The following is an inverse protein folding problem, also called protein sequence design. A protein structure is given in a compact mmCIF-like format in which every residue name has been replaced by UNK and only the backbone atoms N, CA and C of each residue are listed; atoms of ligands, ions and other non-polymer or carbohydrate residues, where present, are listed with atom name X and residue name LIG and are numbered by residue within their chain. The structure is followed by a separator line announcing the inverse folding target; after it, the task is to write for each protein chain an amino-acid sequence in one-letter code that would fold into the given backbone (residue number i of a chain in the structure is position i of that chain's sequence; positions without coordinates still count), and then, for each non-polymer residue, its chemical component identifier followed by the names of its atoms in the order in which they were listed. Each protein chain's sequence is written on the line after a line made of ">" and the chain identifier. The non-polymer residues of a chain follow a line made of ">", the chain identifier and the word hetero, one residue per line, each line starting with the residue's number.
data_IF_172873128070
#
_entry.id   IF_172873128070
#
_cell.length_a   1.000
_cell.length_b   1.000
_cell.length_c   1.000
_cell.angle_alpha   90.00
_cell.angle_beta   90.00
_cell.angle_gamma   90.00
#
_symmetry.space_group_name_H-M   'P 1'
#
loop_
_entity.id
_entity.type
_entity.pdbx_description
1 polymer ?
#
# COMPACT_ATOMS: atom_id res chain seq x y z
N UNK A 1 -2.88 37.25 -3.46
CA UNK A 1 -3.80 36.51 -2.08
C UNK A 1 -3.25 35.13 -3.22
N UNK A 2 -2.19 34.80 -2.69
CA UNK A 2 -1.24 34.70 -1.26
C UNK A 2 -2.31 33.26 -0.55
N UNK A 3 -1.53 31.89 -0.37
CA UNK A 3 -0.46 31.01 0.19
C UNK A 3 -0.64 30.16 -0.59
N UNK A 4 0.69 29.47 -1.21
CA UNK A 4 1.93 28.85 -0.68
C UNK A 4 1.38 28.15 0.65
N UNK A 5 1.41 26.39 0.28
CA UNK A 5 1.51 25.42 1.56
C UNK A 5 2.65 25.23 1.26
N UNK A 6 3.47 25.57 2.03
CA UNK A 6 5.18 25.03 2.51
C UNK A 6 4.78 23.28 2.37
N UNK A 7 5.61 22.49 1.74
CA UNK A 7 6.32 21.46 2.07
C UNK A 7 7.27 21.83 3.08
N UNK A 8 7.14 20.93 4.12
CA UNK A 8 7.96 20.53 5.31
C UNK A 8 8.22 19.17 5.10
N UNK A 9 9.18 18.56 4.06
CA UNK A 9 10.16 17.57 4.01
C UNK A 9 10.21 16.35 5.32
N UNK A 10 9.68 15.38 5.12
CA UNK A 10 9.95 14.34 5.99
C UNK A 10 11.46 14.21 5.74
N UNK A 11 12.68 15.06 6.76
CA UNK A 11 13.56 14.10 6.69
C UNK A 11 13.44 13.16 7.10
N UNK A 12 14.38 11.94 6.72
CA UNK A 12 14.43 10.29 7.44
C UNK A 12 14.90 10.73 8.75
N UNK A 13 14.25 10.72 10.10
CA UNK A 13 14.81 10.28 11.53
C UNK A 13 15.34 8.85 11.77
N UNK A 14 15.95 8.32 10.73
CA UNK A 14 16.38 7.30 10.88
C UNK A 14 17.97 7.12 11.56
N UNK A 15 18.33 8.11 11.16
CA UNK A 15 20.13 8.82 11.31
C UNK A 15 20.40 9.72 12.71
N UNK A 16 18.88 10.13 13.45
CA UNK A 16 19.43 10.42 14.91
C UNK A 16 19.04 9.81 15.96
N UNK A 17 19.17 8.47 15.90
CA UNK A 17 18.91 7.71 17.08
C UNK A 17 20.55 7.74 18.29
N UNK A 18 21.29 8.36 17.48
CA UNK A 18 22.66 8.38 18.63
C UNK A 18 23.40 9.85 18.68
N UNK A 19 22.49 10.81 19.67
CA UNK A 19 22.91 11.64 20.55
C UNK A 19 21.29 12.46 21.18
N UNK A 20 20.99 11.85 22.28
CA UNK A 20 19.75 12.68 22.78
C UNK A 20 19.53 11.97 24.16
N UNK A 21 20.12 12.42 24.93
CA UNK A 21 19.74 11.98 26.23
C UNK A 21 18.41 12.21 26.67
N UNK A 22 17.65 11.02 27.31
CA UNK A 22 16.69 11.30 27.53
C UNK A 22 16.61 11.74 29.10
N UNK A 23 15.73 12.79 28.96
CA UNK A 23 15.77 13.34 30.86
C UNK A 23 14.77 12.10 31.82
N UNK A 24 14.89 11.62 32.19
CA UNK A 24 14.56 10.78 33.53
C UNK A 24 13.42 11.15 34.14
N UNK A 25 12.02 11.20 33.22
CA UNK A 25 10.87 12.00 34.08
C UNK A 25 10.14 10.92 34.14
N UNK A 26 10.44 9.62 34.64
CA UNK A 26 9.37 8.84 35.03
C UNK A 26 8.79 9.36 36.40
N UNK A 27 10.12 9.54 37.27
CA UNK A 27 8.95 10.08 38.49
C UNK A 27 8.22 11.33 38.88
N UNK A 28 8.48 12.15 37.53
CA UNK A 28 7.29 13.03 37.76
C UNK A 28 6.04 12.96 37.30
N UNK A 29 6.08 11.91 35.93
CA UNK A 29 4.62 11.29 36.08
C UNK A 29 4.39 10.34 37.07
N UNK A 30 4.42 10.02 37.51
CA UNK A 30 4.59 8.95 38.86
C UNK A 30 3.73 9.81 39.61
N UNK A 31 4.57 10.76 40.29
CA UNK A 31 4.43 11.70 41.37
C UNK A 31 2.85 12.64 40.78
N UNK A 32 3.07 12.77 39.30
CA UNK A 32 1.75 13.25 38.81
C UNK A 32 0.20 12.13 38.80
N UNK A 33 0.42 11.18 38.56
CA UNK A 33 -0.75 10.52 38.82
C UNK A 33 -0.87 10.20 40.10
N UNK A 34 0.00 9.93 40.95
CA UNK A 34 -0.24 9.26 42.35
C UNK A 34 -0.85 10.73 43.06
N UNK A 35 -0.79 12.16 42.62
CA UNK A 35 -1.21 12.89 42.98
C UNK A 35 -3.01 13.22 42.32
N UNK A 36 -2.55 12.73 41.42
CA UNK A 36 -4.21 12.76 40.84
C UNK A 36 -5.26 11.53 41.71
N UNK A 37 -4.86 10.78 41.54
CA UNK A 37 -5.19 9.13 42.44
C UNK A 37 -5.70 10.10 43.86
N UNK A 38 -4.52 10.67 44.74
CA UNK A 38 -5.37 11.07 45.86
C UNK A 38 -6.51 12.19 45.73
N UNK A 39 -6.48 13.06 44.92
CA UNK A 39 -7.32 13.83 44.69
C UNK A 39 -8.63 13.87 44.17
N UNK A 40 -8.73 12.20 43.41
CA UNK A 40 -9.74 11.76 42.73
C UNK A 40 -10.30 10.83 44.34
N UNK A 41 -9.55 10.13 45.22
CA UNK A 41 -9.75 9.10 45.88
C UNK A 41 -9.84 10.43 47.81
N UNK A 42 -9.25 11.25 48.19
CA UNK A 42 -9.32 11.98 48.72
C UNK A 42 -10.24 13.05 49.60
N UNK A 43 -10.83 12.88 48.43
CA UNK A 43 -12.27 13.87 49.32
C UNK A 43 -13.44 12.75 49.80
N UNK A 44 -13.42 11.76 50.39
CA UNK A 44 -13.60 10.74 51.05
C UNK A 44 -12.71 10.45 52.32
N UNK A 45 -13.46 11.30 53.57
CA UNK A 45 -12.63 11.51 54.82
C UNK A 45 -13.32 10.81 55.88
N UNK A 46 -12.19 9.89 55.83
CA UNK A 46 -11.43 9.09 57.35
C UNK A 46 -12.47 8.39 57.92
N UNK A 47 -11.86 7.31 58.96
CA UNK A 47 -11.46 7.03 60.23
C UNK A 47 -11.40 5.32 60.51
N UNK A 48 -10.16 5.01 61.13
CA UNK A 48 -9.52 3.22 61.07
C UNK A 48 -10.12 2.64 62.07
N UNK A 49 -9.66 1.55 62.09
CA UNK A 49 -9.33 -0.16 62.36
C UNK A 49 -10.59 -0.27 63.59
N UNK A 50 -10.94 -1.55 63.03
CA UNK A 50 -11.25 -3.10 63.28
C UNK A 50 -12.21 -4.01 62.89
N UNK A 51 -12.20 -5.49 63.09
CA UNK A 51 -12.50 -6.51 62.80
C UNK A 51 -14.57 -6.57 61.98
N UNK A 52 -14.52 -7.81 61.68
CA UNK A 52 -16.06 -7.73 60.95
C UNK A 52 -17.34 -7.76 61.00
N UNK A 53 -17.80 -6.85 61.69
CA UNK A 53 -19.39 -7.69 62.13
C UNK A 53 -20.19 -7.11 60.69
N UNK A 54 -21.14 -7.91 60.17
CA UNK A 54 -22.53 -7.77 59.43
C UNK A 54 -23.38 -6.68 60.44
N UNK A 55 -23.90 -5.65 59.82
CA UNK A 55 -25.31 -5.38 59.81
C UNK A 55 -26.23 -4.54 58.78
N UNK A 56 -27.08 -4.51 57.85
CA UNK A 56 -28.44 -4.04 57.77
C UNK A 56 -28.48 -2.61 57.11
N UNK A 57 -28.88 -1.81 56.69
CA UNK A 57 -28.97 -0.86 55.66
C UNK A 57 -29.58 0.60 56.80
N UNK A 58 -30.26 1.07 56.58
CA UNK A 58 -30.67 1.80 55.55
C UNK A 58 -30.67 3.17 54.55
N UNK A 59 -31.08 3.52 53.63
CA UNK A 59 -30.96 4.67 52.51
C UNK A 59 -31.02 6.11 53.66
N UNK A 60 -29.92 7.02 52.68
CA UNK A 60 -30.18 7.74 52.66
C UNK A 60 -29.82 8.37 50.84
N UNK A 61 -30.50 8.94 50.24
CA UNK A 61 -30.37 9.31 48.72
C UNK A 61 -29.82 11.00 49.08
N UNK A 62 -29.10 11.33 48.43
CA UNK A 62 -28.03 12.45 48.00
C UNK A 62 -28.74 12.95 46.62
N UNK A 63 -28.89 13.88 46.60
CA UNK A 63 -30.32 14.45 45.20
C UNK A 63 -29.21 14.47 44.18
N UNK A 64 -29.69 13.13 42.95
CA UNK A 64 -29.25 13.86 41.58
C UNK A 64 -29.12 15.07 41.09
N UNK A 65 -28.35 16.07 41.18
CA UNK A 65 -27.97 17.52 40.80
C UNK A 65 -27.87 16.74 39.32
N UNK A 66 -28.89 16.87 38.38
CA UNK A 66 -28.33 16.33 37.02
C UNK A 66 -28.02 17.63 36.66
N UNK A 67 -26.33 17.29 36.52
CA UNK A 67 -25.85 18.24 35.69
C UNK A 67 -25.73 17.61 34.21
N UNK A 68 -26.40 18.18 33.62
CA UNK A 68 -26.54 18.18 31.94
C UNK A 68 -24.69 17.69 31.57
N UNK A 69 -24.93 15.87 31.54
CA UNK A 69 -23.15 15.55 30.71
C UNK A 69 -23.64 15.99 30.15
N UNK A 70 -22.69 17.09 28.92
CA UNK A 70 -21.96 17.44 28.15
C UNK A 70 -22.12 16.43 27.16
N UNK A 71 -22.13 16.29 26.30
CA UNK A 71 -22.36 14.96 25.12
C UNK A 71 -20.68 14.71 24.79
N UNK A 72 -19.92 15.38 25.17
CA UNK A 72 -18.76 14.95 24.98
C UNK A 72 -17.86 14.22 26.84
N UNK A 73 -18.43 14.38 27.82
CA UNK A 73 -18.13 13.20 28.46
C UNK A 73 -18.55 12.55 28.73
N UNK A 74 -20.10 11.84 28.26
CA UNK A 74 -20.67 10.79 28.03
C UNK A 74 -19.59 10.01 26.79
N UNK A 75 -19.50 10.75 25.68
CA UNK A 75 -18.68 10.21 24.92
C UNK A 75 -16.87 10.15 25.38
N UNK A 76 -16.57 10.29 26.17
CA UNK A 76 -15.37 10.13 26.86
C UNK A 76 -15.89 8.54 27.59
N UNK A 77 -16.45 8.91 28.30
CA UNK A 77 -16.48 7.50 29.03
C UNK A 77 -16.90 6.05 28.36
N UNK A 78 -18.14 6.76 27.29
CA UNK A 78 -17.64 5.29 26.25
C UNK A 78 -16.58 4.82 26.12
N UNK A 79 -15.44 5.83 24.92
CA UNK A 79 -14.28 5.73 24.95
C UNK A 79 -13.63 5.12 25.70
N UNK A 80 -13.09 5.45 26.94
CA UNK A 80 -12.96 4.57 28.43
C UNK A 80 -13.70 3.26 28.47
N UNK A 81 -14.61 3.14 28.32
CA UNK A 81 -15.16 2.03 28.55
C UNK A 81 -14.58 1.03 27.58
N UNK A 82 -15.14 1.18 26.54
CA UNK A 82 -14.76 0.32 24.98
C UNK A 82 -13.36 0.20 24.96
N UNK A 83 -12.22 0.99 25.04
CA UNK A 83 -10.65 0.93 25.23
C UNK A 83 -10.59 -0.39 26.50
N UNK A 84 -11.58 -0.11 27.94
CA UNK A 84 -11.06 -1.13 29.12
C UNK A 84 -11.63 -2.73 28.44
N UNK A 85 -12.89 -2.30 27.82
CA UNK A 85 -13.30 -3.54 27.35
C UNK A 85 -12.32 -4.52 26.22
N UNK A 86 -11.74 -3.85 25.33
CA UNK A 86 -10.80 -4.15 24.11
C UNK A 86 -9.06 -4.53 24.96
N UNK A 87 -9.01 -3.98 25.66
CA UNK A 87 -8.00 -4.14 26.96
C UNK A 87 -8.29 -5.47 27.73
N UNK A 88 -9.36 -5.58 28.19
CA UNK A 88 -9.53 -6.76 28.98
C UNK A 88 -9.41 -7.83 27.99
N UNK A 89 -10.11 -8.25 26.70
CA UNK A 89 -10.29 -8.53 25.33
C UNK A 89 -9.01 -9.01 25.01
N UNK A 90 -7.82 -8.19 24.72
CA UNK A 90 -6.47 -8.17 24.37
C UNK A 90 -5.81 -8.99 25.57
N UNK A 91 -5.60 -8.97 26.68
CA UNK A 91 -4.93 -9.57 27.77
C UNK A 91 -5.76 -11.36 28.18
N UNK A 92 -7.02 -11.27 27.73
CA UNK A 92 -7.47 -12.50 27.92
C UNK A 92 -6.73 -13.79 26.36
N UNK A 93 -6.97 -12.81 25.61
CA UNK A 93 -6.27 -13.82 24.01
C UNK A 93 -4.79 -13.64 24.42
N UNK A 94 -3.64 -12.85 25.10
CA UNK A 94 -2.43 -12.69 25.40
C UNK A 94 -2.41 -14.28 26.85
N UNK A 95 -3.06 -13.84 27.44
CA UNK A 95 -2.87 -15.16 28.43
C UNK A 95 -3.60 -16.37 27.79
N UNK A 96 -4.30 -16.86 26.37
CA UNK A 96 -4.30 -17.93 25.72
C UNK A 96 -3.10 -18.14 25.05
N UNK A 97 -2.53 -17.06 24.78
CA UNK A 97 -1.05 -17.10 23.27
C UNK A 97 0.65 -17.64 24.22
N UNK A 98 0.38 -16.61 25.51
CA UNK A 98 1.58 -17.04 26.51
C UNK A 98 1.79 -17.91 26.49
N UNK A 99 1.07 -19.50 26.51
CA UNK A 99 1.49 -21.06 27.16
C UNK A 99 2.34 -21.15 25.75
N UNK A 100 1.98 -20.48 24.27
CA UNK A 100 2.50 -20.88 22.80
C UNK A 100 3.72 -20.23 22.54
N UNK A 101 4.08 -19.11 23.22
CA UNK A 101 4.95 -18.57 23.08
C UNK A 101 6.75 -18.83 22.49
N UNK A 102 7.14 -20.01 23.64
CA UNK A 102 8.12 -20.84 22.91
C UNK A 102 7.89 -20.95 21.44
N UNK A 103 6.74 -21.61 21.22
CA UNK A 103 6.67 -22.49 20.16
C UNK A 103 6.70 -21.17 19.01
N UNK A 104 6.14 -20.41 19.26
CA UNK A 104 5.79 -19.37 18.26
C UNK A 104 7.47 -18.58 18.69
N UNK A 105 8.39 -19.05 19.42
CA UNK A 105 9.45 -18.50 19.31
C UNK A 105 10.75 -19.20 18.34
N UNK A 106 10.38 -20.46 18.70
CA UNK A 106 11.28 -21.24 18.01
C UNK A 106 10.58 -21.66 16.47
N UNK A 107 9.51 -21.32 16.01
CA UNK A 107 8.96 -21.07 14.65
C UNK A 107 9.80 -19.55 13.91
N UNK A 108 9.88 -18.92 14.75
CA UNK A 108 10.47 -17.57 14.19
C UNK A 108 12.13 -17.74 14.27
N UNK A 109 12.74 -18.99 15.11
CA UNK A 109 14.04 -18.87 14.80
C UNK A 109 14.59 -20.09 13.61
N UNK A 110 13.52 -20.75 13.32
CA UNK A 110 13.13 -22.08 12.51
C UNK A 110 12.41 -21.81 11.25
N UNK A 111 12.91 -20.90 10.38
CA UNK A 111 11.91 -21.05 8.95
C UNK A 111 11.45 -22.58 8.67
N UNK A 112 11.96 -23.63 8.53
CA UNK A 112 11.80 -24.58 8.10
C UNK A 112 10.48 -25.51 9.35
N UNK A 113 10.91 -25.03 10.50
CA UNK A 113 9.53 -25.57 11.45
C UNK A 113 7.92 -24.93 10.93
N UNK A 114 8.36 -23.78 10.48
CA UNK A 114 6.82 -23.29 9.33
C UNK A 114 6.43 -23.22 8.64
N UNK A 115 7.46 -24.02 7.95
CA UNK A 115 7.00 -24.62 6.39
C UNK A 115 6.24 -25.83 6.76
N UNK A 116 6.81 -26.67 8.29
CA UNK A 116 6.36 -27.85 8.41
C UNK A 116 4.78 -27.91 9.08
N UNK A 117 4.64 -27.27 9.84
CA UNK A 117 3.70 -26.85 10.80
C UNK A 117 2.63 -25.70 9.69
N UNK A 118 2.91 -25.62 8.43
CA UNK A 118 1.72 -24.83 7.55
C UNK A 118 1.30 -25.83 6.41
N UNK A 119 2.71 -27.25 6.38
CA UNK A 119 1.95 -27.84 5.60
C UNK A 119 1.24 -29.38 6.52
N UNK A 120 1.15 -29.40 7.61
CA UNK A 120 0.69 -30.14 8.40
C UNK A 120 -0.90 -29.65 8.86
N UNK A 121 -0.91 -27.95 8.18
CA UNK A 121 -2.75 -27.39 8.96
C UNK A 121 -2.80 -27.51 7.08
N UNK A 122 -2.24 -27.33 6.11
CA UNK A 122 -2.70 -27.01 4.53
C UNK A 122 -3.01 -28.70 4.32
N UNK A 123 -2.62 -29.52 4.52
CA UNK A 123 -2.24 -31.01 4.33
C UNK A 123 -3.11 -31.32 4.83
N UNK A 124 -4.22 -31.13 5.96
CA UNK A 124 -5.51 -31.54 6.65
C UNK A 124 -4.89 -32.78 7.67
N UNK A 125 -3.98 -31.83 8.37
CA UNK A 125 -3.60 -32.85 9.79
C UNK A 125 -2.65 -34.12 9.58
N UNK A 126 -1.75 -34.42 8.30
CA UNK A 126 -0.95 -35.21 8.15
C UNK A 126 0.40 -34.65 8.14
N UNK A 127 1.41 -35.20 9.11
CA UNK A 127 2.70 -34.90 9.17
C UNK A 127 3.21 -35.37 7.77
N UNK A 128 4.19 -33.88 6.85
CA UNK A 128 4.71 -34.40 5.68
C UNK A 128 5.52 -35.55 5.76
N UNK A 129 4.72 -36.50 5.52
CA UNK A 129 5.42 -38.47 5.05
C UNK A 129 6.79 -38.18 3.92
N UNK A 130 7.76 -38.48 5.33
CA UNK A 130 8.69 -38.54 3.94
C UNK A 130 8.71 -39.68 2.93
N UNK A 131 9.34 -39.54 1.49
CA UNK A 131 8.71 -40.04 0.25
C UNK A 131 8.69 -41.38 0.69
N UNK A 132 9.62 -41.90 1.65
CA UNK A 132 9.65 -43.59 2.16
C UNK A 132 8.54 -43.78 2.35
N UNK A 133 7.43 -43.01 3.88
CA UNK A 133 6.96 -43.69 4.27
C UNK A 133 5.17 -43.44 3.04
N UNK A 134 5.38 -42.55 2.53
CA UNK A 134 4.45 -42.16 1.41
C UNK A 134 4.34 -43.52 0.98
N UNK A 135 5.64 -44.08 0.43
CA UNK A 135 5.28 -45.63 -0.82
C UNK A 135 5.49 -46.46 -0.06
N UNK A 136 5.06 -46.19 1.58
CA UNK A 136 5.38 -47.51 2.28
C UNK A 136 6.33 -48.74 2.24
N UNK A 137 7.89 -47.82 1.93
CA UNK A 137 8.94 -48.57 1.87
C UNK A 137 9.40 -48.55 3.45
N UNK A 138 10.06 -49.94 3.86
CA UNK A 138 10.46 -50.35 4.99
C UNK A 138 11.42 -49.45 5.80
N UNK A 139 11.86 -49.29 7.02
CA UNK A 139 13.08 -48.56 7.33
C UNK A 139 14.27 -49.02 7.01
N UNK A 140 14.22 -49.95 6.61
CA UNK A 140 15.46 -50.57 6.28
C UNK A 140 16.09 -50.65 4.88
N UNK A 141 15.10 -50.09 4.12
CA UNK A 141 14.88 -50.27 2.75
C UNK A 141 16.67 -49.33 1.80
N UNK A 142 16.99 -50.14 1.26
CA UNK A 142 18.09 -50.25 0.60
C UNK A 142 17.64 -50.10 -1.35
N UNK A 143 18.17 -48.97 -1.71
CA UNK A 143 17.43 -48.56 -3.15
C UNK A 143 18.81 -49.59 -4.02
N UNK A 144 18.29 -50.69 -5.00
CA UNK A 144 18.75 -51.16 -5.82
C UNK A 144 18.56 -50.51 -7.31
N UNK A 145 19.61 -50.28 -7.88
CA UNK A 145 19.61 -49.97 -9.40
C UNK A 145 18.75 -50.77 -10.80
N UNK A 146 19.34 -52.23 -10.21
CA UNK A 146 19.22 -53.08 -11.15
C UNK A 146 17.54 -53.43 -11.30
N UNK A 147 16.94 -53.63 -10.08
CA UNK A 147 15.73 -54.07 -9.73
C UNK A 147 14.85 -52.69 -10.17
N UNK A 148 15.21 -51.77 -9.99
CA UNK A 148 14.20 -50.55 -10.00
C UNK A 148 14.26 -50.02 -11.52
N UNK A 149 14.94 -51.09 -12.72
CA UNK A 149 14.29 -50.91 -13.78
C UNK A 149 14.20 -52.13 -14.34
N UNK A 150 14.51 -53.12 -13.59
CA UNK A 150 14.13 -54.52 -14.00
C UNK A 150 12.47 -55.16 -14.10
N UNK A 151 12.01 -54.54 -12.68
CA UNK A 151 11.28 -55.32 -11.93
C UNK A 151 9.95 -53.63 -11.22
N UNK A 152 8.93 -53.32 -12.40
CA UNK A 152 8.60 -52.31 -12.04
C UNK A 152 7.55 -52.31 -10.63
N UNK A 153 7.22 -53.50 -10.25
CA UNK A 153 6.78 -53.57 -8.94
C UNK A 153 7.77 -53.63 -7.83
N UNK A 154 8.48 -53.32 -7.96
CA UNK A 154 9.64 -53.31 -6.86
C UNK A 154 9.13 -52.25 -6.21
N UNK A 155 9.84 -51.71 -4.72
CA UNK A 155 9.91 -50.84 -4.06
C UNK A 155 11.20 -49.75 -4.77
N UNK A 156 11.97 -50.25 -5.35
CA UNK A 156 13.23 -49.42 -5.70
C UNK A 156 12.41 -48.77 -7.00
N UNK A 157 11.78 -49.80 -8.01
CA UNK A 157 11.11 -49.07 -9.16
C UNK A 157 10.01 -47.87 -8.63
N UNK A 158 9.27 -47.95 -7.59
CA UNK A 158 8.25 -47.34 -6.96
C UNK A 158 8.82 -45.65 -6.57
N UNK A 159 10.05 -45.73 -5.82
CA UNK A 159 10.79 -44.85 -5.64
C UNK A 159 11.15 -44.02 -6.61
N UNK A 160 11.71 -44.90 -8.15
CA UNK A 160 12.69 -43.99 -8.69
C UNK A 160 11.58 -43.50 -9.39
N UNK A 161 10.42 -44.34 -9.95
CA UNK A 161 8.85 -43.64 -10.67
C UNK A 161 8.67 -42.12 -10.08
N UNK A 162 8.35 -42.19 -8.71
CA UNK A 162 7.84 -41.07 -7.77
C UNK A 162 9.16 -40.15 -8.02
N UNK A 163 10.10 -39.94 -8.07
CA UNK A 163 10.99 -39.59 -8.42
C UNK A 163 11.47 -38.77 -9.53
N UNK A 164 11.65 -39.33 -10.15
CA UNK A 164 11.17 -39.39 -11.88
C UNK A 164 9.59 -38.20 -11.99
N UNK A 165 8.66 -38.96 -11.98
CA UNK A 165 7.58 -38.12 -11.91
C UNK A 165 7.47 -36.47 -11.16
N UNK A 166 8.30 -36.53 -9.90
CA UNK A 166 8.19 -34.85 -9.05
C UNK A 166 9.08 -34.17 -10.28
N UNK A 167 10.53 -34.54 -10.85
CA UNK A 167 11.63 -33.93 -11.61
C UNK A 167 10.52 -33.56 -12.80
N UNK A 168 9.78 -34.83 -13.65
CA UNK A 168 9.26 -34.47 -14.89
C UNK A 168 7.83 -33.32 -14.60
N UNK A 169 7.14 -33.38 -13.82
CA UNK A 169 6.34 -32.23 -12.95
C UNK A 169 6.49 -31.25 -13.03
N UNK A 170 7.43 -30.89 -12.48
CA UNK A 170 8.73 -29.76 -12.20
C UNK A 170 9.19 -29.36 -13.53
N UNK A 171 9.78 -29.97 -14.45
CA UNK A 171 10.51 -29.09 -15.70
C UNK A 171 9.12 -29.06 -16.57
N UNK A 172 7.75 -30.05 -16.69
CA UNK A 172 6.65 -29.44 -17.25
C UNK A 172 6.01 -28.33 -16.98
N UNK A 173 5.89 -28.22 -15.29
CA UNK A 173 5.64 -27.36 -15.12
C UNK A 173 6.29 -25.61 -15.35
N UNK A 174 7.62 -25.83 -15.18
CA UNK A 174 8.88 -24.62 -15.57
C UNK A 174 8.45 -24.66 -17.02
N UNK A 175 8.28 -25.33 -18.06
CA UNK A 175 7.97 -25.41 -18.89
C UNK A 175 6.55 -25.22 -20.00
N UNK A 176 5.88 -24.91 -18.93
CA UNK A 176 4.19 -24.78 -19.16
C UNK A 176 4.62 -22.87 -18.67
N UNK A 177 4.91 -22.88 -17.39
CA UNK A 177 5.14 -21.33 -16.94
C UNK A 177 5.58 -20.61 -18.34
N UNK A 178 7.31 -20.99 -18.55
CA UNK A 178 8.06 -19.96 -20.14
C UNK A 178 6.71 -20.45 -21.22
N UNK A 179 6.14 -21.35 -21.83
CA UNK A 179 5.41 -21.35 -23.25
C UNK A 179 4.42 -19.90 -22.45
N UNK A 180 3.34 -20.48 -21.64
CA UNK A 180 2.46 -19.46 -21.32
C UNK A 180 3.18 -17.74 -21.27
N UNK A 181 4.52 -17.77 -20.71
CA UNK A 181 5.16 -15.69 -20.48
C UNK A 181 5.46 -15.78 -22.28
N UNK A 182 5.97 -16.30 -22.68
CA UNK A 182 6.21 -16.32 -24.52
C UNK A 182 5.12 -16.56 -25.23
N UNK A 183 3.88 -17.12 -25.12
CA UNK A 183 2.41 -17.13 -25.69
C UNK A 183 2.00 -15.19 -25.11
N UNK A 184 2.66 -15.00 -23.82
CA UNK A 184 1.72 -13.81 -23.61
C UNK A 184 2.44 -12.89 -23.52
N UNK A 185 3.53 -12.45 -23.89
CA UNK A 185 4.70 -11.79 -24.44
C UNK A 185 4.13 -11.42 -26.05
N UNK A 186 4.10 -13.04 -27.24
CA UNK A 186 3.85 -12.71 -28.20
C UNK A 186 2.28 -12.17 -28.51
N UNK A 187 1.37 -12.38 -27.68
CA UNK A 187 0.30 -11.60 -27.51
C UNK A 187 0.29 -10.49 -27.54
N UNK A 188 1.04 -9.94 -26.59
CA UNK A 188 1.16 -8.89 -26.16
C UNK A 188 2.17 -7.74 -27.33
N UNK A 189 2.46 -8.44 -27.60
CA UNK A 189 3.20 -8.03 -28.90
C UNK A 189 2.80 -7.69 -30.45
N UNK A 190 1.61 -8.44 -30.34
CA UNK A 190 0.98 -8.16 -31.82
C UNK A 190 -0.18 -7.64 -31.15
N UNK A 191 -0.23 -7.29 -30.17
CA UNK A 191 -2.03 -6.36 -29.30
C UNK A 191 -1.06 -5.12 -29.84
N UNK A 192 0.22 -4.45 -29.53
CA UNK A 192 1.43 -3.46 -29.58
C UNK A 192 1.35 -3.23 -30.99
N UNK A 193 1.60 -3.80 -31.56
CA UNK A 193 1.97 -4.01 -33.33
C UNK A 193 0.89 -3.70 -34.17
N UNK A 194 -0.49 -4.26 -33.53
CA UNK A 194 -1.96 -3.89 -34.03
C UNK A 194 -2.69 -2.63 -33.90
N UNK A 195 -1.90 -1.88 -32.65
CA UNK A 195 -2.55 -0.76 -32.41
C UNK A 195 -1.69 0.95 -32.78
N UNK A 196 -0.02 0.21 -33.01
CA UNK A 196 0.75 1.79 -33.57
C UNK A 196 0.60 1.47 -34.70
N UNK A 197 0.50 0.50 -35.34
CA UNK A 197 0.80 0.21 -36.76
C UNK A 197 2.17 -0.36 -37.19
N UNK A 198 2.85 -0.96 -36.14
CA UNK A 198 4.32 -0.74 -36.17
C UNK A 198 4.54 -1.95 -37.14
N UNK A 199 5.77 -2.10 -37.72
CA UNK A 199 5.98 -2.94 -38.72
C UNK A 199 7.32 -3.88 -38.25
N UNK A 200 7.78 -4.90 -38.30
CA UNK A 200 8.49 -5.86 -37.43
C UNK A 200 9.97 -5.32 -37.05
N UNK A 201 10.48 -4.52 -38.55
CA UNK A 201 11.75 -3.98 -38.14
C UNK A 201 11.79 -2.82 -36.96
N UNK A 202 10.70 -1.95 -37.19
CA UNK A 202 10.29 -0.73 -36.17
C UNK A 202 10.26 -1.23 -35.00
N UNK A 203 9.41 -1.74 -34.84
CA UNK A 203 8.93 -3.28 -33.49
C UNK A 203 10.91 -3.46 -33.01
N UNK A 204 11.70 -4.03 -33.81
CA UNK A 204 12.79 -4.88 -33.08
C UNK A 204 14.04 -3.65 -32.81
N UNK A 205 13.85 -2.47 -33.71
CA UNK A 205 14.64 -1.29 -32.91
C UNK A 205 14.01 -0.87 -31.81
N UNK A 206 12.65 -0.83 -32.11
CA UNK A 206 11.93 -0.36 -30.49
C UNK A 206 12.52 -1.23 -29.08
N UNK A 207 12.59 -2.37 -29.28
CA UNK A 207 13.02 -3.04 -28.34
C UNK A 207 14.57 -3.81 -27.97
N UNK A 208 15.31 -3.01 -29.11
CA UNK A 208 16.91 -2.49 -29.61
C UNK A 208 17.19 -1.23 -28.21
N UNK A 209 16.12 -0.11 -28.72
CA UNK A 209 16.18 1.17 -27.44
C UNK A 209 15.79 0.67 -26.41
N UNK A 210 15.13 0.02 -26.45
CA UNK A 210 14.62 -0.54 -24.55
C UNK A 210 15.34 -1.14 -23.93
N UNK A 211 15.92 -2.34 -24.60
CA UNK A 211 17.28 -3.47 -24.13
C UNK A 211 18.38 -2.33 -23.56
N UNK A 212 18.94 -1.13 -24.08
CA UNK A 212 19.80 -0.59 -24.24
C UNK A 212 19.89 0.78 -23.02
N UNK A 213 18.10 1.16 -23.13
CA UNK A 213 17.74 2.32 -22.07
C UNK A 213 17.15 1.63 -20.92
N UNK A 214 17.43 1.46 -19.72
CA UNK A 214 17.85 0.95 -18.43
C UNK A 214 16.63 1.99 -17.26
N UNK A 215 14.87 1.75 -17.47
CA UNK A 215 14.63 3.04 -16.94
C UNK A 215 15.50 3.27 -15.11
N UNK A 216 15.79 4.47 -15.05
CA UNK A 216 16.15 4.81 -13.77
C UNK A 216 14.91 5.40 -12.38
N UNK A 217 15.11 5.15 -11.40
CA UNK A 217 14.32 5.79 -10.69
C UNK A 217 13.96 6.95 -10.63
N UNK A 218 14.27 7.89 -11.48
CA UNK A 218 14.24 9.32 -11.94
C UNK A 218 13.31 8.98 -12.94
N UNK A 219 13.36 8.53 -13.73
CA UNK A 219 12.10 7.75 -15.09
C UNK A 219 11.51 7.51 -14.54
N UNK A 220 10.96 6.70 -13.92
CA UNK A 220 10.28 6.30 -12.85
C UNK A 220 9.29 7.06 -12.25
N UNK A 221 9.82 8.00 -11.29
CA UNK A 221 9.45 8.85 -11.01
C UNK A 221 7.92 9.88 -11.99
N UNK A 222 8.95 9.86 -13.04
CA UNK A 222 8.61 10.86 -14.33
C UNK A 222 7.21 10.13 -14.56
N UNK A 223 7.27 9.10 -15.25
CA UNK A 223 6.30 8.25 -15.63
C UNK A 223 4.85 8.29 -14.55
N UNK A 224 5.45 8.11 -13.07
CA UNK A 224 4.23 8.00 -12.32
C UNK A 224 3.63 9.30 -12.31
N UNK A 225 4.65 10.47 -12.41
CA UNK A 225 3.84 11.82 -12.14
C UNK A 225 3.10 12.12 -13.55
N UNK A 226 3.36 11.34 -14.86
CA UNK A 226 3.07 12.35 -15.82
C UNK A 226 1.74 12.60 -15.87
N UNK A 227 1.21 12.16 -15.71
CA UNK A 227 -0.85 12.62 -15.84
C UNK A 227 -0.95 13.52 -15.16
N UNK A 228 -0.77 13.56 -13.67
CA UNK A 228 -0.67 14.62 -12.97
C UNK A 228 -0.29 16.27 -13.73
N UNK A 229 1.05 16.12 -14.11
CA UNK A 229 1.53 16.88 -14.64
C UNK A 229 0.82 17.00 -16.14
N UNK A 230 0.67 16.42 -17.07
CA UNK A 230 -0.12 16.38 -18.45
C UNK A 230 -1.29 17.49 -17.77
N UNK A 231 -2.51 16.69 -16.95
CA UNK A 231 -3.75 17.60 -16.23
C UNK A 231 -3.11 18.87 -15.74
N UNK A 232 -1.86 19.17 -14.81
CA UNK A 232 -1.86 20.80 -14.93
C UNK A 232 -1.16 21.47 -15.70
N UNK A 233 -0.46 21.25 -16.50
CA UNK A 233 -0.37 21.47 -17.92
C UNK A 233 -1.36 21.84 -18.40
N UNK A 234 -2.25 20.87 -19.14
CA UNK A 234 -3.74 21.05 -19.68
C UNK A 234 -4.20 22.10 -18.52
N UNK A 235 -5.01 22.13 -17.80
CA UNK A 235 -5.77 23.43 -16.78
C UNK A 235 -4.88 24.65 -16.59
N UNK A 236 -3.45 24.53 -16.72
CA UNK A 236 -3.01 26.12 -16.36
C UNK A 236 -2.92 26.55 -18.26
N UNK A 237 -3.10 25.29 -19.09
CA UNK A 237 -2.59 26.20 -20.55
C UNK A 237 -4.18 26.83 -20.80
N UNK A 238 -5.60 26.29 -20.61
CA UNK A 238 -6.69 26.55 -20.65
C UNK A 238 -6.80 27.79 -19.58
N UNK A 239 -6.26 28.20 -18.28
CA UNK A 239 -6.62 29.38 -17.19
C UNK A 239 -5.92 29.80 -17.88
N UNK A 240 -4.96 30.07 -18.82
CA UNK A 240 -3.81 30.89 -19.29
C UNK A 240 -4.41 31.87 -20.97
N UNK A 241 -5.05 31.19 -21.79
CA UNK A 241 -6.06 31.20 -22.61
C UNK A 241 -7.36 31.90 -22.23
N UNK A 242 -8.07 31.38 -20.70
CA UNK A 242 -9.14 32.84 -20.86
C UNK A 242 -8.60 33.82 -19.86
N UNK A 243 -7.61 33.59 -19.02
CA UNK A 243 -7.42 34.70 -19.27
C UNK A 243 -6.93 36.02 -19.89
N UNK A 244 -6.01 35.37 -21.31
CA UNK A 244 -5.60 36.19 -22.06
C UNK A 244 -7.10 36.91 -22.84
N UNK A 245 -8.11 35.92 -23.15
CA UNK A 245 -9.09 36.25 -23.84
C UNK A 245 -10.32 37.41 -22.50
N UNK A 246 -9.94 37.43 -21.50
CA UNK A 246 -10.41 38.22 -20.52
C UNK A 246 -9.51 39.07 -20.34
N UNK A 247 -8.66 39.35 -20.96
CA UNK A 247 -7.30 40.59 -20.57
C UNK A 247 -7.69 41.50 -21.86
N UNK A 248 -8.14 41.01 -23.14
CA UNK A 248 -8.35 41.09 -24.53
C UNK A 248 -9.84 41.91 -24.30
N UNK A 249 -10.62 41.10 -23.70
CA UNK A 249 -12.05 41.51 -23.62
C UNK A 249 -12.39 42.64 -22.58
N UNK A 250 -11.22 42.44 -21.55
CA UNK A 250 -11.53 43.68 -20.56
C UNK A 250 -10.80 44.68 -21.22
N UNK A 251 -9.51 45.14 -21.64
CA UNK A 251 -9.42 46.15 -22.24
C UNK A 251 -10.40 47.10 -23.11
N UNK A 252 -10.23 48.22 -22.53
CA UNK A 252 -11.48 49.74 -22.92
C UNK A 252 -11.43 49.49 -24.82
N UNK A 253 -12.18 49.90 -25.36
CA UNK A 253 -12.13 50.29 -26.69
C UNK A 253 -11.79 51.75 -26.92
N UNK A 254 -11.58 52.38 -26.02
CA UNK A 254 -11.65 53.77 -25.83
C UNK A 254 -9.94 54.39 -25.80
N UNK A 255 -8.64 53.37 -25.47
CA UNK A 255 -7.13 53.41 -25.87
C UNK A 255 -7.09 53.40 -27.16
N UNK A 256 -7.71 52.67 -27.89
CA UNK A 256 -7.35 52.88 -29.65
C UNK A 256 -7.77 54.39 -30.37
N UNK A 257 -8.21 55.08 -29.54
CA UNK A 257 -8.92 56.36 -30.28
C UNK A 257 -8.25 57.78 -29.46
N UNK A 258 -7.15 57.72 -28.66
CA UNK A 258 -6.62 58.64 -28.23
C UNK A 258 -5.22 59.08 -28.19
N UNK A 259 -4.75 59.22 -29.00
CA UNK A 259 -3.01 59.76 -29.22
C UNK A 259 -2.38 59.37 -30.42
N UNK A 260 -2.61 60.02 -31.69
CA UNK A 260 -1.76 60.26 -32.85
C UNK A 260 -1.03 58.99 -33.51
N UNK A 261 -1.86 59.12 -35.44
CA UNK A 261 -1.12 57.77 -35.48
C UNK A 261 0.26 57.58 -35.73
N UNK A 262 0.83 56.27 -35.70
CA UNK A 262 1.30 55.48 -37.29
C UNK A 262 0.69 55.36 -38.19
N UNK A 263 0.62 55.22 -39.10
CA UNK A 263 0.18 54.28 -40.45
C UNK A 263 0.67 52.82 -39.83
N UNK A 264 -0.14 51.95 -39.05
CA UNK A 264 -0.25 50.80 -39.07
C UNK A 264 0.30 50.00 -40.39
N UNK A 265 1.60 49.21 -40.73
CA UNK A 265 1.82 48.77 -41.44
C UNK A 265 1.27 47.19 -41.35
N UNK A 266 0.09 46.83 -42.07
CA UNK A 266 -0.70 45.71 -41.72
C UNK A 266 0.64 44.22 -41.69
N UNK A 267 0.57 43.94 -40.21
CA UNK A 267 1.38 42.47 -40.17
C UNK A 267 1.23 41.62 -41.55
N UNK A 268 2.59 40.77 -41.77
CA UNK A 268 2.39 40.23 -42.96
C UNK A 268 1.19 38.74 -43.06
N UNK A 269 0.98 38.33 -41.57
CA UNK A 269 0.35 37.44 -41.21
C UNK A 269 -1.21 38.02 -41.55
N UNK A 270 -1.49 39.52 -41.15
CA UNK A 270 -2.93 39.76 -41.67
C UNK A 270 -2.89 40.10 -43.31
N UNK A 271 -2.08 40.78 -43.92
CA UNK A 271 -2.08 40.31 -45.41
C UNK A 271 -2.39 39.34 -45.71
N UNK A 272 -1.49 38.12 -45.49
CA UNK A 272 -1.75 36.64 -45.48
C UNK A 272 -3.51 36.66 -45.82
N UNK A 273 -3.80 37.23 -44.03
CA UNK A 273 -5.21 36.68 -43.53
C UNK A 273 -6.62 37.20 -44.77
N UNK A 274 -6.06 39.07 -45.04
CA UNK A 274 -6.82 39.39 -45.37
C UNK A 274 -6.70 38.97 -47.09
N UNK A 275 -5.55 38.22 -47.72
CA UNK A 275 -5.47 37.70 -49.02
C UNK A 275 -6.38 36.45 -49.08
N UNK A 276 -6.45 35.34 -48.18
CA UNK A 276 -7.17 34.47 -47.86
C UNK A 276 -8.85 34.68 -47.52
N UNK A 277 -9.17 36.09 -47.06
CA UNK A 277 -10.43 36.27 -46.99
C UNK A 277 -11.09 36.50 -48.56
N UNK A 278 -10.25 38.02 -48.91
CA UNK A 278 -10.51 38.81 -50.07
C UNK A 278 -10.27 37.62 -51.55
N UNK A 279 -9.44 36.43 -51.07
CA UNK A 279 -9.60 35.24 -52.20
C UNK A 279 -10.82 34.87 -52.21
N UNK A 280 -11.74 34.87 -51.20
CA UNK A 280 -12.92 34.20 -51.47
C UNK A 280 -13.36 32.84 -52.22
N UNK A 281 -12.29 31.95 -52.13
CA UNK A 281 -13.08 30.24 -52.68
C UNK A 281 -14.24 30.21 -52.03
N UNK A 282 -15.16 30.90 -52.32
CA UNK A 282 -16.72 30.84 -51.64
C UNK A 282 -16.96 29.48 -50.82
N UNK A 283 -17.47 29.34 -49.82
CA UNK A 283 -18.35 28.31 -49.08
C UNK A 283 -19.82 28.70 -49.44
N UNK A 284 -19.54 28.60 -51.15
CA UNK A 284 -20.71 28.15 -52.08
C UNK A 284 -20.87 27.37 -53.00
N UNK A 285 -20.21 26.39 -53.16
CA UNK A 285 -19.69 25.33 -54.45
C UNK A 285 -19.58 23.91 -53.71
N UNK A 286 -19.97 23.64 -52.15
CA UNK A 286 -19.97 22.12 -51.40
C UNK A 286 -21.15 22.41 -50.64
N UNK A 287 -22.58 23.22 -51.27
CA UNK A 287 -24.00 22.25 -51.27
C UNK A 287 -24.63 21.78 -52.42
#
# INVERSE_FOLDING_TARGET
>A
MSEQKQDNLLADDSERADAAVAPDDSQEAEDFFSQLDRQVMGDAIVQPEAQPQQTTSPQENPVEEQVAVSEDAANLEKRYSDSSREAKRLNNRLKEIEPYMPILDAMKEDPNLISHVRGYFEGGGTAPTNIKEQLGLDEDFVFDYDEALTDPNSSSSKLFNATVDGVVQRRLSDFARKQSEESRRATEEQSFKSKFDISQNDYNDLMDYAKSHRLTLEDVYYLKNKESRDDKVAGNAREEVIQQMKNVRSMPTSVASSGNTPKEEKSVDDMVFDKLLNTGTGLADLM
#
